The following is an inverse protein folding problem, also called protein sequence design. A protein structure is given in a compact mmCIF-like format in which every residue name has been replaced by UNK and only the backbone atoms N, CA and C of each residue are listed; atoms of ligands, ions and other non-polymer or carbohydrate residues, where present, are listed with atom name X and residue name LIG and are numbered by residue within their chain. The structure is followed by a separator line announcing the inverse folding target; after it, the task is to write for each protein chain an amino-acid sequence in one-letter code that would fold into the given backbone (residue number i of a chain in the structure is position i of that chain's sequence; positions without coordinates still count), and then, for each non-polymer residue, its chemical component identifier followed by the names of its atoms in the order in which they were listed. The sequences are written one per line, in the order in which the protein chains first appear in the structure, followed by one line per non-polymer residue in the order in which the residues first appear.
data_IF_174322542360
#
_entry.id   IF_174322542360
#
_cell.length_a   1.000
_cell.length_b   1.000
_cell.length_c   1.000
_cell.angle_alpha   90.00
_cell.angle_beta   90.00
_cell.angle_gamma   90.00
#
_symmetry.space_group_name_H-M   'P 1'
#
loop_
_entity.id
_entity.type
_entity.pdbx_description
1 polymer ?
#
# COMPACT_ATOMS: atom_id res chain seq x y z
N UNK A 1 7.41 21.00 -0.81
CA UNK A 1 8.22 20.17 0.19
C UNK A 1 9.31 20.73 0.51
N UNK A 2 9.57 22.08 1.01
CA UNK A 2 11.23 22.81 1.07
C UNK A 2 12.31 21.87 1.23
N UNK A 3 13.65 22.46 0.82
CA UNK A 3 14.71 21.36 0.80
C UNK A 3 14.99 20.97 2.36
N UNK A 4 14.40 21.36 3.15
CA UNK A 4 14.98 21.64 5.01
C UNK A 4 14.19 20.23 5.33
N UNK A 5 12.87 19.84 4.85
CA UNK A 5 12.13 19.03 5.26
C UNK A 5 12.42 17.86 4.36
N UNK A 6 13.11 17.90 3.55
CA UNK A 6 13.51 16.50 2.70
C UNK A 6 14.77 16.06 3.86
N UNK A 7 15.77 17.01 4.10
CA UNK A 7 16.64 16.52 4.73
C UNK A 7 16.31 15.72 6.03
N UNK A 8 15.13 16.58 7.00
CA UNK A 8 14.89 16.39 8.67
C UNK A 8 14.49 14.94 8.37
N UNK A 9 13.44 14.64 7.83
CA UNK A 9 12.58 13.77 7.06
C UNK A 9 13.66 12.18 6.18
N UNK A 10 14.85 12.78 5.97
CA UNK A 10 15.97 11.48 5.48
C UNK A 10 16.15 11.06 6.97
N UNK A 11 17.24 11.77 7.61
CA UNK A 11 17.83 11.40 9.38
C UNK A 11 16.94 11.23 9.91
N UNK A 12 15.29 10.94 10.15
CA UNK A 12 14.14 10.58 10.89
C UNK A 12 14.42 8.74 10.44
N UNK A 13 13.94 9.10 8.91
CA UNK A 13 13.94 7.52 8.01
C UNK A 13 14.62 6.66 8.80
N UNK A 14 16.53 7.32 8.68
CA UNK A 14 17.52 6.45 8.97
C UNK A 14 17.37 5.94 10.39
N UNK A 15 17.33 7.01 11.42
CA UNK A 15 16.76 6.50 12.57
C UNK A 15 16.25 5.94 12.92
N UNK A 16 14.69 5.11 12.35
CA UNK A 16 13.97 4.52 12.41
C UNK A 16 14.29 3.12 12.18
N UNK A 17 15.37 3.58 10.90
CA UNK A 17 15.61 1.94 10.18
C UNK A 17 16.18 1.09 11.16
N UNK A 18 17.60 2.27 11.77
CA UNK A 18 18.36 1.53 12.81
C UNK A 18 17.26 0.82 13.76
N UNK A 19 16.47 1.76 14.88
CA UNK A 19 15.94 0.68 15.63
C UNK A 19 15.03 -0.27 15.19
N UNK A 20 14.37 -0.09 13.81
CA UNK A 20 13.88 -1.53 13.32
C UNK A 20 15.35 -2.61 13.55
N UNK A 21 16.06 -2.55 12.67
CA UNK A 21 17.06 -3.25 12.54
C UNK A 21 17.57 -3.89 14.00
N UNK A 22 17.48 -3.35 15.10
CA UNK A 22 18.05 -3.72 16.17
C UNK A 22 17.21 -4.83 17.10
N UNK A 23 15.92 -4.84 16.17
CA UNK A 23 14.90 -5.57 17.08
C UNK A 23 14.93 -7.49 15.61
N UNK A 24 13.96 -7.99 16.81
CA UNK A 24 14.18 -9.14 15.67
C UNK A 24 12.96 -8.92 14.99
N UNK A 25 13.71 -8.95 13.20
CA UNK A 25 12.32 -8.90 12.18
C UNK A 25 11.56 -9.78 12.19
N UNK A 26 10.07 -9.68 12.18
CA UNK A 26 8.71 -10.04 11.53
C UNK A 26 8.90 -11.00 10.49
N UNK A 27 9.02 -12.44 10.67
CA UNK A 27 9.17 -13.30 9.36
C UNK A 27 7.84 -13.39 8.48
N UNK A 28 6.60 -13.21 9.17
CA UNK A 28 5.10 -12.85 8.32
C UNK A 28 4.47 -11.78 8.84
N UNK A 29 4.24 -10.73 7.61
CA UNK A 29 3.32 -9.81 7.71
C UNK A 29 2.01 -9.75 7.30
N UNK A 30 0.68 -9.79 7.74
CA UNK A 30 -0.69 -9.67 7.42
C UNK A 30 -1.38 -8.08 7.04
N UNK A 31 -1.21 -7.59 5.78
CA UNK A 31 -2.00 -6.49 5.63
C UNK A 31 -3.26 -6.53 5.11
N UNK A 32 -4.18 -5.37 5.41
CA UNK A 32 -5.12 -5.03 5.18
C UNK A 32 -5.47 -4.02 4.27
N UNK A 33 -5.92 -3.85 2.73
CA UNK A 33 -5.89 -2.95 2.35
C UNK A 33 -7.08 -1.89 2.21
N UNK A 34 -7.00 -1.37 3.46
CA UNK A 34 -8.14 -0.26 3.83
C UNK A 34 -8.10 0.97 3.11
N UNK A 35 -9.06 2.00 3.08
CA UNK A 35 -9.23 3.32 3.12
C UNK A 35 -8.91 3.85 1.66
N UNK A 36 -8.91 3.13 0.88
CA UNK A 36 -8.69 3.30 -1.12
C UNK A 36 -9.65 4.90 -0.84
N UNK A 37 -11.03 4.39 -0.51
CA UNK A 37 -12.66 5.25 -0.72
C UNK A 37 -12.20 6.86 -0.41
N UNK A 38 -12.22 6.56 1.06
CA UNK A 38 -11.80 7.74 2.52
C UNK A 38 -10.91 8.23 1.79
N UNK A 39 -9.94 7.77 1.25
CA UNK A 39 -8.76 8.42 0.99
C UNK A 39 -8.77 9.66 -0.48
N UNK A 40 -9.52 8.63 -1.27
CA UNK A 40 -10.02 9.10 -2.90
C UNK A 40 -11.20 9.97 -2.52
N UNK A 41 -12.16 10.62 -1.47
CA UNK A 41 -12.82 11.36 -0.84
C UNK A 41 -11.83 12.50 -0.73
N UNK A 42 -11.22 12.41 0.18
CA UNK A 42 -10.08 13.41 0.65
C UNK A 42 -8.84 14.48 -0.10
N UNK A 43 -8.82 13.80 -0.98
CA UNK A 43 -8.05 14.10 -1.92
C UNK A 43 -8.71 14.52 -3.29
N UNK A 44 -9.95 15.14 -3.14
CA UNK A 44 -10.90 15.54 -4.01
C UNK A 44 -11.05 14.80 -5.23
N UNK A 45 -10.76 13.42 -5.50
CA UNK A 45 -10.77 12.57 -6.17
C UNK A 45 -11.84 12.07 -7.38
N UNK A 46 -12.65 12.92 -7.96
CA UNK A 46 -13.40 12.60 -9.13
C UNK A 46 -13.81 10.74 -8.96
N UNK A 47 -13.07 10.27 -9.24
CA UNK A 47 -13.32 9.09 -9.39
C UNK A 47 -12.43 8.34 -8.50
N UNK A 48 -13.29 6.74 -7.83
CA UNK A 48 -12.95 5.93 -7.03
C UNK A 48 -11.49 4.83 -7.08
N UNK A 49 -11.51 4.82 -8.60
CA UNK A 49 -10.61 4.30 -9.36
C UNK A 49 -9.11 4.78 -9.21
N UNK A 50 -9.17 6.10 -8.96
CA UNK A 50 -7.84 6.48 -8.58
C UNK A 50 -7.43 6.29 -7.24
N UNK A 51 -8.55 6.33 -6.68
CA UNK A 51 -8.07 6.04 -5.13
C UNK A 51 -7.48 4.75 -5.00
N UNK A 52 -8.27 3.70 -5.37
CA UNK A 52 -7.53 2.30 -5.74
C UNK A 52 -6.04 1.87 -6.54
N UNK A 53 -6.09 2.69 -7.48
CA UNK A 53 -4.50 2.86 -7.54
C UNK A 53 -3.64 3.23 -7.40
N UNK A 54 -4.10 4.24 -6.51
CA UNK A 54 -2.95 4.54 -5.87
C UNK A 54 -2.62 3.81 -4.29
N UNK A 55 -3.42 3.14 -3.88
CA UNK A 55 -3.96 2.16 -2.80
C UNK A 55 -2.79 1.17 -3.80
N UNK A 56 -3.10 0.66 -4.49
CA UNK A 56 -1.75 -0.24 -5.69
C UNK A 56 -0.52 0.17 -5.35
N UNK A 57 -0.47 1.79 -5.82
CA UNK A 57 1.05 1.99 -5.89
C UNK A 57 1.88 1.93 -3.96
N UNK A 58 0.91 2.51 -3.37
CA UNK A 58 1.22 2.14 -1.87
C UNK A 58 1.90 0.99 -1.74
N UNK A 59 0.95 -0.30 -1.74
CA UNK A 59 1.07 -1.64 -1.94
C UNK A 59 2.63 -1.95 -2.28
N UNK A 60 2.76 -1.44 -3.49
CA UNK A 60 4.56 -2.03 -4.13
C UNK A 60 5.81 -1.22 -3.13
N UNK A 61 5.55 -0.15 -2.60
CA UNK A 61 6.46 0.69 -2.01
C UNK A 61 6.25 -0.03 -0.48
N UNK A 62 5.11 -0.64 0.09
CA UNK A 62 4.97 -1.06 1.31
C UNK A 62 5.99 -2.44 1.51
N UNK A 63 5.25 -3.46 0.45
CA UNK A 63 6.38 -4.69 -0.78
C UNK A 63 7.90 -4.49 -1.10
N UNK A 64 8.00 -3.36 -0.90
CA UNK A 64 10.07 -3.05 -0.96
C UNK A 64 10.11 -2.50 0.14
N UNK A 65 9.78 -2.15 0.95
CA UNK A 65 9.99 -1.78 2.39
C UNK A 65 10.25 -3.42 3.05
N UNK A 66 9.19 -4.39 3.05
CA UNK A 66 9.17 -6.13 3.40
C UNK A 66 10.83 -5.98 3.31
N UNK A 67 10.55 -6.45 1.70
CA UNK A 67 12.06 -6.80 0.81
C UNK A 67 12.78 -6.52 1.58
N UNK A 68 13.52 -4.71 1.77
CA UNK A 68 14.54 -4.67 2.08
C UNK A 68 14.83 -4.76 3.86
N UNK A 69 13.99 -5.36 4.42
CA UNK A 69 13.54 -5.76 6.22
C UNK A 69 14.00 -6.87 6.20
N UNK A 70 14.00 -7.94 4.99
CA UNK A 70 14.30 -9.49 4.91
C UNK A 70 12.99 -10.00 5.79
N UNK A 71 11.65 -9.53 5.48
CA UNK A 71 10.25 -10.10 5.59
C UNK A 71 10.25 -11.26 4.77
N UNK A 72 9.90 -12.39 4.74
CA UNK A 72 9.94 -13.85 4.20
C UNK A 72 8.61 -13.41 3.51
N UNK A 73 7.88 -13.43 4.25
CA UNK A 73 6.15 -13.13 4.29
C UNK A 73 5.18 -11.95 4.31
N UNK A 74 4.49 -11.82 3.17
CA UNK A 74 3.45 -10.98 3.47
C UNK A 74 2.46 -11.75 2.91
N UNK A 75 1.30 -11.54 3.66
CA UNK A 75 -0.09 -11.45 3.24
C UNK A 75 -0.56 -10.83 2.89
N UNK A 76 -1.71 -10.28 1.74
CA UNK A 76 -2.02 -8.86 1.65
C UNK A 76 -3.88 -9.46 1.54
N UNK A 77 -4.32 -8.98 2.15
CA UNK A 77 -6.16 -8.99 1.67
C UNK A 77 -6.75 -7.89 1.17
N UNK A 78 -6.67 -8.10 -0.16
CA UNK A 78 -6.28 -7.30 -1.36
C UNK A 78 -7.86 -7.38 -1.82
N UNK A 79 -9.28 -8.53 -1.51
CA UNK A 79 -10.31 -8.19 -2.08
C UNK A 79 -11.13 -9.15 -1.02
N UNK A 80 -12.50 -8.86 -0.40
CA UNK A 80 -13.73 -9.72 0.59
C UNK A 80 -14.55 -10.10 -0.22
N UNK A 81 -15.27 -10.86 0.14
CA UNK A 81 -16.74 -11.64 -0.24
C UNK A 81 -17.95 -10.31 -0.13
N UNK A 82 -17.27 -9.49 0.98
CA UNK A 82 -18.30 -8.01 0.71
C UNK A 82 -17.79 -7.36 0.04
N UNK A 83 -16.70 -6.89 -1.00
CA UNK A 83 -16.39 -6.51 -1.99
C UNK A 83 -17.15 -6.28 -3.05
N UNK A 84 -17.88 -7.17 -3.45
CA UNK A 84 -18.74 -8.12 -4.28
C UNK A 84 -20.42 -6.94 -4.16
N UNK A 85 -20.38 -6.89 -3.09
CA UNK A 85 -21.40 -6.07 -2.66
C UNK A 85 -21.52 -4.44 -3.25
N UNK A 86 -20.92 -4.30 -3.75
CA UNK A 86 -20.40 -3.10 -4.09
C UNK A 86 -21.13 -2.59 -6.02
N UNK A 87 -20.81 -1.23 -6.08
CA UNK A 87 -21.23 -1.15 -7.49
C UNK A 87 -20.57 -2.43 -8.74
N UNK A 88 -20.82 -2.73 -9.41
CA UNK A 88 -20.24 -3.91 -10.88
C UNK A 88 -19.07 -3.13 -11.48
N UNK A 89 -19.14 -1.69 -11.63
CA UNK A 89 -18.28 -0.92 -12.22
C UNK A 89 -16.94 -0.58 -10.92
N UNK A 90 -17.44 -0.41 -9.55
CA UNK A 90 -16.06 -0.48 -8.48
C UNK A 90 -15.62 -1.43 -8.68
N UNK A 91 -16.11 -3.03 -9.06
CA UNK A 91 -15.88 -4.59 -8.58
C UNK A 91 -15.11 -4.50 -9.89
N UNK A 92 -15.37 -4.26 -11.01
CA UNK A 92 -14.51 -4.70 -12.37
C UNK A 92 -13.20 -3.85 -12.40
N UNK A 93 -13.43 -2.27 -12.05
CA UNK A 93 -12.12 -1.24 -11.89
C UNK A 93 -10.89 -2.06 -10.76
N UNK A 94 -11.80 -2.76 -9.82
CA UNK A 94 -11.02 -3.20 -8.61
C UNK A 94 -10.10 -4.39 -9.29
N UNK A 95 -10.80 -5.49 -9.83
CA UNK A 95 -10.58 -6.79 -10.21
C UNK A 95 -9.51 -6.16 -11.69
N UNK A 96 -9.84 -5.51 -11.85
CA UNK A 96 -8.14 -4.80 -13.15
C UNK A 96 -7.42 -4.17 -12.73
N UNK A 97 -7.42 -3.87 -11.52
CA UNK A 97 -5.52 -3.17 -11.04
C UNK A 97 -5.45 -4.62 -10.47
N UNK A 98 -6.17 -5.47 -9.82
CA UNK A 98 -5.39 -6.70 -9.54
C UNK A 98 -4.93 -7.51 -10.06
N UNK A 99 -5.74 -7.70 -11.26
CA UNK A 99 -5.20 -8.56 -12.45
C UNK A 99 -3.71 -7.65 -13.58
N UNK A 100 -4.14 -6.41 -13.17
CA UNK A 100 -3.01 -5.87 -13.67
C UNK A 100 -1.70 -6.48 -13.17
N UNK A 101 -1.50 -6.19 -11.87
CA UNK A 101 -0.60 -6.78 -10.73
C UNK A 101 -0.01 -8.15 -10.72
N UNK A 102 -0.59 -8.91 -11.06
CA UNK A 102 -0.07 -10.06 -10.61
C UNK A 102 -0.01 -10.47 -12.35
N UNK A 103 -0.04 -10.14 -13.70
CA UNK A 103 0.40 -10.30 -14.80
C UNK A 103 1.86 -9.47 -15.01
N UNK A 104 1.85 -8.42 -13.78
CA UNK A 104 3.23 -7.45 -14.20
C UNK A 104 4.72 -8.36 -13.62
N UNK A 105 4.52 -9.47 -13.20
CA UNK A 105 5.61 -10.40 -12.55
C UNK A 105 5.29 -11.84 -13.07
#
# INVERSE_FOLDING_TARGET
MTLLKKIIYYFYREGLKKDVLRNKIPEHIGIILDGNRRYAKKCGLENIYKGHKKGADKLDEVLSWCLELNVKIVTVWAFSTDNFKRSTMEVNNLLKIIKCRLECY
#
